data_IF_954904649730
#
_entry.id   IF_954904649730
#
_cell.length_a   1.000
_cell.length_b   1.000
_cell.length_c   1.000
_cell.angle_alpha   90.00
_cell.angle_beta   90.00
_cell.angle_gamma   90.00
#
_symmetry.space_group_name_H-M   'P 1'
#
loop_
_entity.id
_entity.type
_entity.pdbx_description
1 polymer ?
#
# COMPACT_ATOMS: atom_id res chain seq x y z
N UNK A 1 8.97 -2.51 -3.85
CA UNK A 1 9.85 -1.65 -4.38
C UNK A 1 11.54 -2.17 -3.71
N UNK A 2 12.72 -1.74 -4.46
CA UNK A 2 14.47 -2.15 -3.74
C UNK A 2 14.75 -0.96 -2.92
N UNK A 3 15.92 -1.26 -2.49
CA UNK A 3 16.71 -0.26 -2.32
C UNK A 3 16.69 0.79 -2.55
N UNK A 4 17.81 0.03 -3.63
CA UNK A 4 18.47 0.81 -4.95
C UNK A 4 17.52 1.93 -5.47
N UNK A 5 16.44 1.62 -5.86
CA UNK A 5 15.55 2.52 -6.13
C UNK A 5 14.87 3.53 -5.37
N UNK A 6 14.76 2.96 -4.16
CA UNK A 6 14.71 3.81 -3.06
C UNK A 6 15.52 5.38 -2.95
N UNK A 7 16.36 4.57 -2.67
CA UNK A 7 17.72 5.45 -2.61
C UNK A 7 17.78 6.74 -4.01
N UNK A 8 17.60 6.49 -5.07
CA UNK A 8 17.47 7.45 -6.06
C UNK A 8 16.45 8.19 -5.54
N UNK A 9 15.31 7.84 -5.74
CA UNK A 9 13.86 8.53 -5.41
C UNK A 9 14.36 9.47 -4.19
N UNK A 10 14.74 9.03 -3.35
CA UNK A 10 15.51 10.12 -2.34
C UNK A 10 16.46 11.47 -2.74
N UNK A 11 17.07 10.56 -3.72
CA UNK A 11 18.36 12.21 -3.97
C UNK A 11 17.97 12.91 -4.78
N UNK A 12 17.01 12.07 -6.43
CA UNK A 12 16.66 12.65 -7.37
C UNK A 12 14.84 13.81 -7.11
N UNK A 13 14.15 12.98 -5.96
CA UNK A 13 13.01 14.06 -5.78
C UNK A 13 12.38 14.00 -6.80
N UNK A 14 12.54 12.94 -8.07
CA UNK A 14 11.85 13.12 -9.22
C UNK A 14 10.14 12.42 -9.21
N UNK A 15 9.23 13.48 -9.82
CA UNK A 15 7.82 13.20 -10.21
C UNK A 15 7.53 11.82 -10.77
N UNK A 16 6.95 11.14 -10.43
CA UNK A 16 6.40 10.27 -11.24
C UNK A 16 4.87 9.59 -11.08
N UNK A 17 4.41 8.89 -12.11
CA UNK A 17 2.78 9.35 -12.39
C UNK A 17 2.21 7.73 -11.96
N UNK A 18 1.32 7.72 -12.09
CA UNK A 18 0.40 6.31 -10.99
C UNK A 18 1.01 5.04 -12.08
N UNK A 19 1.34 5.15 -13.22
CA UNK A 19 1.55 4.14 -13.61
C UNK A 19 2.82 3.33 -13.65
N UNK A 20 4.05 4.50 -13.32
CA UNK A 20 4.70 4.14 -12.69
C UNK A 20 5.16 3.61 -10.97
N UNK A 21 4.35 4.43 -10.83
CA UNK A 21 3.98 4.32 -8.93
C UNK A 21 3.78 2.30 -9.20
N UNK A 22 2.76 1.85 -10.27
CA UNK A 22 2.71 0.50 -9.81
C UNK A 22 3.63 -0.29 -10.11
N UNK A 23 4.65 0.03 -11.29
CA UNK A 23 5.23 -1.02 -12.18
C UNK A 23 6.50 -0.77 -10.69
N UNK A 24 6.93 0.15 -10.15
CA UNK A 24 7.51 0.21 -8.98
C UNK A 24 7.05 -0.44 -7.80
N UNK A 25 6.02 -0.87 -7.76
CA UNK A 25 5.38 -1.74 -6.70
C UNK A 25 5.72 -0.80 -5.50
N UNK A 26 5.40 0.48 -5.72
CA UNK A 26 4.98 1.85 -4.76
C UNK A 26 3.74 1.13 -3.90
N UNK A 27 2.38 1.38 -5.10
CA UNK A 27 1.28 1.22 -5.50
C UNK A 27 0.59 -0.17 -5.76
N UNK A 28 -0.40 -1.01 -4.71
CA UNK A 28 -0.57 -2.06 -5.60
C UNK A 28 -1.68 -1.94 -6.21
N UNK A 29 -2.16 -0.88 -6.82
CA UNK A 29 -3.30 -0.73 -7.74
C UNK A 29 -3.88 0.57 -7.90
N UNK A 30 -3.82 0.53 -9.06
CA UNK A 30 -4.41 2.41 -9.55
C UNK A 30 -5.79 1.90 -10.37
N UNK A 31 -6.54 3.41 -10.42
CA UNK A 31 -8.24 3.22 -10.26
C UNK A 31 -8.28 4.33 -11.22
N UNK A 32 -8.81 4.07 -11.50
CA UNK A 32 -9.44 5.71 -12.77
C UNK A 32 -10.26 6.46 -12.41
N UNK A 33 -10.02 7.62 -12.50
CA UNK A 33 -10.04 9.26 -11.66
C UNK A 33 -11.52 9.64 -11.89
N UNK A 34 -12.38 9.03 -12.72
CA UNK A 34 -13.68 8.77 -12.80
C UNK A 34 -14.46 7.90 -11.03
N UNK A 35 -15.26 8.80 -10.50
CA UNK A 35 -16.01 7.94 -9.33
C UNK A 35 -14.83 6.95 -8.24
N UNK A 36 -13.44 8.01 -8.41
CA UNK A 36 -12.28 6.97 -7.61
C UNK A 36 -12.44 6.83 -5.88
N UNK A 37 -13.32 7.71 -5.72
CA UNK A 37 -13.39 7.64 -4.13
C UNK A 37 -13.93 6.36 -3.44
N UNK A 38 -15.65 6.27 -4.76
CA UNK A 38 -16.01 5.07 -4.55
C UNK A 38 -15.20 3.96 -4.95
N UNK A 39 -14.70 3.89 -5.78
CA UNK A 39 -14.21 2.82 -6.37
C UNK A 39 -12.94 2.57 -5.24
N UNK A 40 -12.20 2.93 -4.78
CA UNK A 40 -11.12 3.31 -3.49
C UNK A 40 -12.25 2.03 -2.04
N UNK A 41 -13.27 2.69 -1.78
CA UNK A 41 -13.85 2.27 -0.75
C UNK A 41 -14.23 1.28 -1.17
N UNK A 42 -15.07 0.72 -1.85
CA UNK A 42 -15.03 -0.30 -2.40
C UNK A 42 -13.75 -1.76 -2.56
N UNK A 43 -12.59 -1.07 -2.51
CA UNK A 43 -11.34 -1.69 -2.50
C UNK A 43 -10.96 -2.36 -1.41
N UNK A 44 -11.02 -0.93 -0.33
CA UNK A 44 -10.76 -1.50 1.12
C UNK A 44 -11.96 -2.06 1.23
N UNK A 45 -13.44 -2.23 1.43
CA UNK A 45 -14.39 -2.83 1.74
C UNK A 45 -13.82 -4.51 1.87
N UNK A 46 -13.42 -4.76 0.69
CA UNK A 46 -12.70 -6.53 0.57
C UNK A 46 -12.21 -6.95 1.54
N UNK A 47 -11.12 -5.74 2.25
CA UNK A 47 -10.29 -6.48 3.58
C UNK A 47 -11.29 -6.17 4.87
N UNK A 48 -12.64 -5.23 4.80
CA UNK A 48 -13.10 -5.23 6.02
C UNK A 48 -13.87 -6.64 6.25
N UNK A 49 -14.44 -6.85 5.01
CA UNK A 49 -15.01 -8.26 5.00
C UNK A 49 -14.49 -9.30 5.36
N UNK A 50 -13.56 -9.06 5.20
CA UNK A 50 -12.75 -10.39 4.84
C UNK A 50 -12.38 -11.25 6.70
N UNK A 51 -11.62 -11.79 6.66
CA UNK A 51 -11.40 -12.67 7.79
C UNK A 51 -10.54 -11.81 9.01
N UNK A 52 -10.98 -10.87 10.17
CA UNK A 52 -10.08 -9.29 10.56
C UNK A 52 -9.34 -10.08 11.64
N UNK A 53 -9.64 -11.29 12.32
CA UNK A 53 -9.00 -12.28 13.04
C UNK A 53 -7.37 -12.46 12.53
N UNK A 54 -7.95 -12.90 11.14
CA UNK A 54 -6.81 -14.01 10.85
C UNK A 54 -5.84 -13.17 9.78
N UNK A 55 -6.45 -12.03 9.52
CA UNK A 55 -5.28 -10.80 8.77
C UNK A 55 -4.89 -9.84 9.86
N UNK A 56 -5.25 -9.98 10.96
CA UNK A 56 -4.65 -8.84 12.20
C UNK A 56 -3.33 -10.06 12.49
N UNK A 57 -3.98 -11.15 13.01
CA UNK A 57 -2.48 -12.16 13.34
C UNK A 57 -1.01 -12.13 12.63
N UNK A 58 -1.75 -12.23 10.93
CA UNK A 58 -0.74 -12.06 9.31
C UNK A 58 0.20 -11.43 9.71
N UNK A 59 -0.71 -9.88 10.06
CA UNK A 59 0.04 -8.26 9.61
C UNK A 59 0.83 -8.08 11.34
N UNK A 60 0.36 -8.60 11.86
CA UNK A 60 1.65 -8.85 13.28
C UNK A 60 2.54 -9.52 13.38
N UNK A 61 2.13 -10.80 12.62
CA UNK A 61 3.39 -11.73 12.22
C UNK A 61 4.41 -11.16 11.62
N UNK A 62 4.10 -10.59 10.25
CA UNK A 62 4.55 -9.83 9.35
C UNK A 62 5.70 -8.70 9.36
N UNK A 63 4.97 -8.05 9.83
CA UNK A 63 5.13 -6.72 10.30
C UNK A 63 6.22 -6.24 11.54
N UNK A 64 6.02 -7.20 12.36
CA UNK A 64 5.98 -7.65 13.96
C UNK A 64 5.24 -6.86 14.78
N UNK A 65 5.01 -7.18 15.59
CA UNK A 65 4.05 -6.29 16.86
C UNK A 65 4.36 -5.08 17.30
N UNK A 66 4.41 -4.14 16.51
CA UNK A 66 4.38 -2.35 16.24
C UNK A 66 4.56 -2.25 17.63
N UNK A 67 5.18 -1.80 18.55
CA UNK A 67 5.35 -1.44 20.45
C UNK A 67 4.11 -1.20 21.27
N UNK A 68 3.02 -1.86 21.05
CA UNK A 68 2.04 -1.67 21.97
C UNK A 68 2.51 -2.34 23.50
N UNK A 69 3.45 -1.81 24.26
CA UNK A 69 3.84 -1.81 25.21
C UNK A 69 4.32 -0.24 25.52
N UNK A 70 3.20 0.34 25.93
CA UNK A 70 2.97 1.38 26.46
C UNK A 70 4.03 2.91 25.60
#
# INVERSE_FOLDING_TARGET
>A
MGAAKARELYLTADRFDASEALSLNIVNKVLEDEDFESAAVTYAARFAEGPLVAQRYIKENLIGRWGLTC
#
